data_IF_422529341690
#
_entry.id   IF_422529341690
#
_cell.length_a   1.000
_cell.length_b   1.000
_cell.length_c   1.000
_cell.angle_alpha   90.00
_cell.angle_beta   90.00
_cell.angle_gamma   90.00
#
_symmetry.space_group_name_H-M   'P 1'
#
loop_
_entity.id
_entity.type
_entity.pdbx_description
1 polymer ?
#
# COMPACT_ATOMS: atom_id res chain seq x y z
N UNK A 1 -8.59 17.75 0.33
CA UNK A 1 -7.81 17.20 1.68
C UNK A 1 -6.79 16.43 1.61
N UNK A 2 -5.94 16.46 2.46
CA UNK A 2 -4.79 15.70 2.81
C UNK A 2 -4.88 14.79 4.06
N UNK A 3 -4.82 13.41 3.45
CA UNK A 3 -5.01 12.38 4.60
C UNK A 3 -3.63 12.32 5.37
N UNK A 4 -3.15 12.38 6.38
CA UNK A 4 -2.41 11.35 6.89
C UNK A 4 -2.38 10.10 6.95
N UNK A 5 -1.47 9.42 6.43
CA UNK A 5 -1.51 8.21 6.24
C UNK A 5 -0.44 7.15 7.43
N UNK A 6 -0.85 6.14 8.02
CA UNK A 6 0.07 5.36 8.90
C UNK A 6 1.29 4.57 8.15
N UNK A 7 2.26 3.97 8.55
CA UNK A 7 3.24 3.29 8.04
C UNK A 7 2.82 2.87 7.12
N UNK A 8 1.96 2.08 7.48
CA UNK A 8 1.60 0.53 6.75
C UNK A 8 0.82 0.36 5.41
N UNK A 9 -0.26 1.98 5.91
CA UNK A 9 -1.24 2.58 5.48
C UNK A 9 -0.42 3.04 4.18
N UNK A 10 0.77 3.49 3.98
CA UNK A 10 1.64 4.25 3.25
C UNK A 10 2.00 2.73 1.91
N UNK A 11 2.71 1.89 3.01
CA UNK A 11 3.74 0.84 1.80
C UNK A 11 2.39 0.19 1.24
N UNK A 12 0.56 -0.29 1.58
CA UNK A 12 0.25 -0.80 1.28
C UNK A 12 -0.17 -0.32 -0.04
N UNK A 13 -0.34 0.78 0.30
CA UNK A 13 -1.09 2.29 -1.13
C UNK A 13 0.10 1.80 -2.28
N UNK A 14 1.46 2.34 -1.51
CA UNK A 14 2.56 1.78 -2.91
C UNK A 14 2.27 0.55 -3.45
N UNK A 15 2.35 -0.90 -2.66
CA UNK A 15 2.18 -1.65 -3.06
C UNK A 15 1.20 -2.07 -4.36
N UNK A 16 0.32 -1.48 -4.05
CA UNK A 16 -1.34 -1.21 -4.46
C UNK A 16 -0.91 -0.43 -6.15
N UNK A 17 0.24 0.28 -6.11
CA UNK A 17 0.19 0.96 -7.51
C UNK A 17 0.65 0.12 -8.79
N UNK A 18 1.65 -1.10 -7.77
CA UNK A 18 2.66 -2.15 -9.01
C UNK A 18 2.35 -3.44 -9.26
N UNK A 19 1.36 -3.87 -8.27
CA UNK A 19 1.20 -5.27 -8.42
C UNK A 19 -0.13 -5.52 -9.69
N UNK A 20 -0.37 -6.60 -10.08
CA UNK A 20 -0.48 -6.57 -11.32
C UNK A 20 -1.92 -7.25 -10.54
N UNK A 21 -1.93 -7.59 -9.67
CA UNK A 21 -3.69 -7.89 -9.10
C UNK A 21 -3.09 -7.79 -7.14
N UNK A 22 -4.46 -6.76 -6.96
CA UNK A 22 -4.05 -6.76 -5.34
C UNK A 22 -5.21 -7.16 -4.84
N UNK A 23 -4.72 -7.33 -3.50
CA UNK A 23 -5.69 -8.18 -2.61
C UNK A 23 -5.03 -8.98 -1.15
N UNK A 24 -6.03 -8.92 -0.23
CA UNK A 24 -5.27 -9.57 0.83
C UNK A 24 -3.92 -10.42 0.79
N UNK A 25 -3.98 -11.51 0.20
CA UNK A 25 -2.56 -12.20 -0.03
C UNK A 25 -1.63 -11.83 -0.55
N UNK A 26 -1.80 -11.54 -1.85
CA UNK A 26 -0.76 -11.08 -2.36
C UNK A 26 -0.21 -9.14 -2.15
N UNK A 27 -0.94 -8.51 -1.50
CA UNK A 27 -0.33 -7.38 -0.60
C UNK A 27 0.35 -7.99 0.81
N UNK A 28 0.42 -9.24 1.35
CA UNK A 28 0.60 -10.07 2.32
C UNK A 28 2.14 -10.11 1.47
N UNK A 29 2.39 -10.88 0.98
CA UNK A 29 3.28 -11.36 0.40
C UNK A 29 4.26 -10.20 0.26
N UNK A 30 3.87 -9.60 -0.79
CA UNK A 30 5.15 -8.13 -1.45
C UNK A 30 5.23 -7.58 -0.21
N UNK A 31 4.70 -7.69 0.53
CA UNK A 31 4.98 -6.73 1.69
C UNK A 31 6.10 -7.16 2.72
N UNK A 32 6.20 -8.74 2.89
CA UNK A 32 7.04 -9.43 3.87
C UNK A 32 8.16 -9.63 2.52
N UNK A 33 7.79 -9.48 1.07
CA UNK A 33 8.96 -9.73 0.55
C UNK A 33 9.87 -8.37 0.28
N UNK A 34 9.28 -7.45 0.29
CA UNK A 34 10.41 -6.18 0.44
C UNK A 34 10.42 -5.76 1.69
N UNK A 35 10.09 -6.24 2.81
CA UNK A 35 10.44 -5.22 4.13
C UNK A 35 10.81 -6.44 5.17
N UNK A 36 10.26 -7.69 4.42
CA UNK A 36 11.36 -8.62 5.61
C UNK A 36 9.80 -9.28 6.91
N UNK A 37 9.17 -8.25 7.42
CA UNK A 37 7.96 -8.38 8.12
C UNK A 37 6.80 -9.09 7.35
N UNK A 38 6.57 -9.93 8.33
CA UNK A 38 4.99 -10.60 8.67
C UNK A 38 3.97 -9.48 8.97
N UNK A 39 2.88 -9.93 8.08
CA UNK A 39 1.79 -8.95 8.47
C UNK A 39 0.36 -9.83 8.08
N UNK A 40 -0.05 -10.06 8.97
CA UNK A 40 -1.64 -11.02 8.90
C UNK A 40 -2.41 -10.62 7.88
N UNK A 41 -3.20 -11.50 7.37
CA UNK A 41 -3.83 -11.34 6.18
C UNK A 41 -5.82 -10.44 6.88
N UNK A 42 -5.83 -10.53 7.89
CA UNK A 42 -6.65 -9.85 8.24
C UNK A 42 -6.27 -8.10 8.90
N UNK A 43 -4.77 -8.19 9.44
CA UNK A 43 -4.55 -6.91 9.35
C UNK A 43 -4.63 -6.16 7.78
N UNK A 44 -4.27 -6.86 7.06
CA UNK A 44 -4.33 -6.37 5.46
C UNK A 44 -5.43 -5.86 5.30
N UNK A 45 -6.28 -6.83 5.16
CA UNK A 45 -7.68 -6.37 4.82
C UNK A 45 -8.08 -4.80 5.75
N UNK A 46 -8.07 -4.99 6.91
CA UNK A 46 -8.16 -3.81 7.46
C UNK A 46 -7.44 -2.63 6.99
N UNK A 47 -6.59 -2.32 6.99
CA UNK A 47 -5.64 -1.67 6.05
C UNK A 47 -6.17 -1.50 4.75
N UNK A 48 -6.62 -2.25 3.96
CA UNK A 48 -7.29 -2.28 2.35
C UNK A 48 -8.40 -1.42 2.32
N UNK A 49 -9.59 -1.68 3.79
CA UNK A 49 -10.91 -1.24 3.58
C UNK A 49 -10.76 -0.08 4.09
N UNK A 50 -9.58 0.78 4.83
CA UNK A 50 -9.61 2.03 5.36
C UNK A 50 -9.01 2.72 4.09
N UNK A 51 -8.26 2.12 3.22
CA UNK A 51 -7.88 3.29 2.26
C UNK A 51 -9.02 3.42 0.77
N UNK A 52 -10.16 2.58 1.14
CA UNK A 52 -10.87 2.10 0.48
C UNK A 52 -11.75 3.41 1.08
N UNK A 53 -12.27 3.33 2.17
CA UNK A 53 -13.29 4.34 2.61
C UNK A 53 -12.60 5.86 2.47
N UNK A 54 -11.43 6.02 2.78
CA UNK A 54 -10.83 7.48 2.59
C UNK A 54 -10.59 7.64 0.58
N UNK A 55 -11.46 6.69 -0.29
CA UNK A 55 -11.25 7.72 -1.27
C UNK A 55 -9.95 6.91 -2.04
N UNK A 56 -8.61 6.30 -0.91
CA UNK A 56 -7.32 6.16 -1.88
C UNK A 56 -7.51 5.00 -2.42
N UNK A 57 -8.31 4.02 -2.73
CA UNK A 57 -8.50 3.23 -3.43
C UNK A 57 -10.18 2.56 -3.58
N UNK A 58 -10.34 1.96 -4.74
CA UNK A 58 -11.34 1.62 -4.85
C UNK A 58 -11.31 -0.10 -5.15
N UNK A 59 -12.14 -0.78 -4.77
CA UNK A 59 -12.24 -2.06 -5.19
C UNK A 59 -13.67 -2.98 -6.37
N UNK A 60 -13.53 -4.51 -6.72
CA UNK A 60 -14.03 -4.76 -7.43
C UNK A 60 -14.29 -6.07 -6.65
N UNK A 61 -14.94 -7.09 -6.74
CA UNK A 61 -14.75 -8.49 -7.05
C UNK A 61 -14.17 -9.27 -7.79
N UNK A 62 -13.85 -10.10 -7.45
CA UNK A 62 -12.78 -10.49 -8.97
C UNK A 62 -13.73 -12.17 -9.11
N UNK A 63 -13.42 -13.07 -9.88
CA UNK A 63 -13.68 -14.57 -10.50
C UNK A 63 -13.70 -14.81 -9.52
N UNK A 64 -14.45 -15.96 -9.26
CA UNK A 64 -14.36 -17.47 -8.46
C UNK A 64 -13.13 -18.65 -8.98
N UNK A 65 -12.84 -19.46 -8.00
CA UNK A 65 -11.64 -20.04 -8.33
C UNK A 65 -11.61 -21.16 -7.83
N UNK A 66 -11.20 -22.21 -8.54
CA UNK A 66 -11.18 -23.72 -7.59
C UNK A 66 -10.14 -23.49 -6.34
N UNK A 67 -8.87 -22.94 -6.73
CA UNK A 67 -7.84 -22.76 -5.61
C UNK A 67 -8.17 -21.94 -4.41
N UNK A 68 -9.71 -21.50 -4.23
CA UNK A 68 -10.11 -20.64 -3.37
C UNK A 68 -11.31 -21.31 -3.06
N UNK A 69 -11.68 -22.71 -3.34
CA UNK A 69 -12.84 -23.26 -2.84
C UNK A 69 -14.19 -22.91 -3.78
N UNK A 70 -13.83 -22.25 -5.03
CA UNK A 70 -14.87 -21.26 -5.21
C UNK A 70 -15.40 -19.53 -4.80
N UNK A 71 -15.02 -19.26 -4.06
CA UNK A 71 -15.40 -17.85 -3.47
C UNK A 71 -13.95 -16.66 -4.23
N UNK A 72 -14.42 -15.64 -4.52
CA UNK A 72 -14.58 -14.50 -5.02
C UNK A 72 -13.30 -13.95 -4.02
N UNK A 73 -12.31 -13.30 -4.48
CA UNK A 73 -11.53 -12.62 -4.19
C UNK A 73 -11.49 -11.14 -5.15
N UNK A 74 -11.95 -10.30 -3.59
CA UNK A 74 -11.90 -8.50 -3.67
C UNK A 74 -10.38 -8.30 -3.91
N UNK A 75 -10.51 -7.28 -5.48
CA UNK A 75 -9.64 -6.64 -6.01
C UNK A 75 -9.53 -5.28 -6.14
N UNK A 76 -8.57 -4.77 -5.59
CA UNK A 76 -8.15 -3.59 -5.55
C UNK A 76 -7.51 -2.80 -6.54
N UNK A 77 -7.79 -1.37 -6.49
CA UNK A 77 -6.57 -0.70 -7.27
C UNK A 77 -6.69 0.92 -7.07
N UNK A 78 -5.70 1.57 -7.38
CA UNK A 78 -5.42 3.28 -6.67
C UNK A 78 -6.57 3.92 -7.60
N UNK A 79 -7.28 5.18 -6.61
CA UNK A 79 -7.58 6.08 -7.48
C UNK A 79 -7.03 6.76 -7.52
N UNK A 80 -7.20 7.90 -8.89
CA UNK A 80 -6.52 9.47 -9.11
C UNK A 80 -6.05 9.94 -7.73
N UNK A 81 -6.94 10.43 -6.73
CA UNK A 81 -6.92 10.92 -5.76
C UNK A 81 -5.95 9.95 -4.85
N UNK A 82 -6.05 8.56 -4.87
CA UNK A 82 -4.81 7.82 -4.30
C UNK A 82 -3.53 7.72 -4.67
N UNK A 83 -3.38 7.89 -6.12
CA UNK A 83 -1.94 8.23 -6.86
C UNK A 83 -1.29 9.77 -6.20
N UNK A 84 -2.14 10.69 -6.04
CA UNK A 84 -1.66 12.12 -6.01
C UNK A 84 -1.32 12.53 -4.45
N UNK A 85 -2.26 11.82 -4.05
CA UNK A 85 -2.00 11.84 -2.44
C UNK A 85 -0.24 11.07 -1.96
N UNK A 86 -0.08 10.20 -2.65
CA UNK A 86 0.82 9.23 -2.35
C UNK A 86 2.20 10.26 -2.80
N UNK A 87 1.99 10.74 -4.14
CA UNK A 87 2.64 11.63 -4.43
C UNK A 87 3.79 12.85 -3.58
N UNK A 88 2.22 13.37 -2.73
CA UNK A 88 2.21 14.67 -2.11
C UNK A 88 3.10 14.27 -1.25
N UNK A 89 2.60 12.74 -0.28
CA UNK A 89 3.60 12.16 0.60
C UNK A 89 5.23 11.77 0.27
N UNK A 90 5.54 11.56 -0.68
CA UNK A 90 6.86 11.46 -1.27
C UNK A 90 7.59 12.92 -1.46
N UNK A 91 7.15 13.88 -1.85
CA UNK A 91 7.07 15.05 -1.79
C UNK A 91 7.77 15.49 -0.52
N UNK A 92 7.39 15.57 0.35
CA UNK A 92 7.30 15.92 1.88
C UNK A 92 8.51 14.90 2.27
N UNK A 93 8.53 13.95 2.13
CA UNK A 93 9.79 12.88 2.25
C UNK A 93 11.03 13.33 1.84
N UNK A 94 11.01 13.38 0.73
CA UNK A 94 12.12 13.97 0.05
C UNK A 94 12.62 15.15 0.35
N UNK A 95 11.48 16.84 0.86
CA UNK A 95 12.19 17.50 1.16
C UNK A 95 12.71 17.49 2.91
N UNK A 96 11.92 16.39 3.06
CA UNK A 96 13.41 15.98 4.89
C UNK A 96 14.31 15.45 4.50
N UNK A 97 14.42 14.45 3.47
CA UNK A 97 15.81 13.96 3.20
C UNK A 97 16.84 14.84 2.79
N UNK A 98 16.50 15.65 2.58
CA UNK A 98 17.54 16.84 1.18
C UNK A 98 17.84 17.75 2.70
N UNK A 99 17.33 17.73 4.06
CA UNK A 99 17.94 18.66 4.60
C UNK A 99 18.81 17.75 5.47
N UNK A 100 19.58 16.50 5.01
CA UNK A 100 20.02 15.59 5.76
C UNK A 100 21.77 16.30 4.95
N UNK A 101 22.80 16.80 5.73
CA UNK A 101 23.87 16.61 4.94
C UNK A 101 24.48 15.51 4.81
N UNK A 102 25.06 15.44 3.33
CA UNK A 102 25.68 14.42 2.64
C UNK A 102 26.66 13.45 3.57
N UNK A 103 27.65 14.95 4.53
CA UNK A 103 28.42 14.13 5.37
C UNK A 103 28.26 13.45 6.44
N UNK A 104 26.66 12.66 6.72
CA UNK A 104 26.00 12.13 7.88
C UNK A 104 26.29 11.43 6.88
N UNK A 105 26.27 10.65 5.59
CA UNK A 105 26.01 9.36 5.19
C UNK A 105 27.20 8.66 5.06
N UNK A 106 28.41 9.88 4.83
CA UNK A 106 29.86 9.18 5.09
C UNK A 106 31.09 9.12 6.29
N UNK A 107 29.94 9.20 7.68
CA UNK A 107 30.47 9.17 8.84
C UNK A 107 30.08 7.90 9.38
N UNK A 108 30.84 6.93 9.79
CA UNK A 108 30.60 5.42 10.60
C UNK A 108 30.90 5.58 11.79
#
# INVERSE_FOLDING_TARGET
>A
MNYQLGNLEEAVLLIALYLDEVYGVSVADEYKKQTGHHISIPAIHTVLRRLEEKGLLKSKMGESSPERGGRRKRLYESTAFGLNQIREIKKGRMRLWSKIPALKFNKN
#
